data_IF_515796686956
#
_entry.id   IF_515796686956
#
_cell.length_a   1.000
_cell.length_b   1.000
_cell.length_c   1.000
_cell.angle_alpha   90.00
_cell.angle_beta   90.00
_cell.angle_gamma   90.00
#
_symmetry.space_group_name_H-M   'P 1'
#
loop_
_entity.id
_entity.type
_entity.pdbx_description
1 polymer ?
#
# COMPACT_ATOMS: atom_id res chain seq x y z
N UNK A 1 41.78 -13.38 11.98
CA UNK A 1 41.14 -11.39 12.14
C UNK A 1 40.10 -11.63 13.54
N UNK A 2 40.25 -11.10 14.42
CA UNK A 2 38.58 -10.42 15.20
C UNK A 2 37.54 -10.35 14.72
N UNK A 3 36.12 -11.06 14.88
CA UNK A 3 34.96 -10.86 14.27
C UNK A 3 34.23 -9.53 14.10
N UNK A 4 34.81 -8.76 15.57
CA UNK A 4 34.55 -6.98 15.56
C UNK A 4 34.66 -5.90 14.72
N UNK A 5 35.94 -6.48 14.58
CA UNK A 5 36.46 -5.29 12.94
C UNK A 5 35.90 -5.43 11.63
N UNK A 6 35.67 -6.76 11.32
CA UNK A 6 34.80 -7.01 10.18
C UNK A 6 33.12 -6.33 10.45
N UNK A 7 32.82 -6.24 11.50
CA UNK A 7 30.89 -5.89 11.45
C UNK A 7 31.29 -4.18 10.98
N UNK A 8 32.13 -4.02 11.97
CA UNK A 8 32.64 -1.95 11.82
C UNK A 8 32.41 -1.61 10.17
N UNK A 9 33.43 -2.48 9.47
CA UNK A 9 33.50 -2.32 8.23
C UNK A 9 32.47 -3.01 6.71
N UNK A 10 32.10 -3.55 7.57
CA UNK A 10 30.53 -3.78 6.61
C UNK A 10 30.17 -2.81 6.88
N UNK A 11 29.47 -2.35 8.21
CA UNK A 11 28.69 -0.89 8.87
C UNK A 11 29.23 -0.08 7.67
N UNK A 12 30.59 0.29 8.13
CA UNK A 12 30.95 1.71 7.27
C UNK A 12 31.03 1.21 5.70
N UNK A 13 31.10 0.12 4.87
CA UNK A 13 30.62 0.01 3.81
C UNK A 13 29.58 0.64 2.97
N UNK A 14 28.26 0.10 3.98
CA UNK A 14 26.96 0.45 3.90
C UNK A 14 26.72 1.41 3.76
N UNK A 15 27.04 2.09 4.77
CA UNK A 15 26.48 3.62 5.12
C UNK A 15 28.00 4.45 4.02
N UNK A 16 28.98 4.24 3.74
CA UNK A 16 29.39 4.96 2.38
C UNK A 16 28.67 4.54 1.24
N UNK A 17 28.02 3.09 0.81
CA UNK A 17 27.44 3.23 -0.36
C UNK A 17 26.11 3.70 -0.46
N UNK A 18 25.13 4.06 0.99
CA UNK A 18 24.10 5.24 1.21
C UNK A 18 24.42 6.35 0.52
N UNK A 19 25.45 6.78 1.61
CA UNK A 19 26.23 8.61 1.20
C UNK A 19 26.05 8.73 0.03
N UNK A 20 27.17 8.13 -0.74
CA UNK A 20 27.47 8.28 -2.09
C UNK A 20 26.21 7.70 -3.41
N UNK A 21 24.51 7.12 -3.08
CA UNK A 21 23.86 7.47 -3.91
C UNK A 21 24.11 5.94 -4.61
N UNK A 22 24.85 4.93 -3.98
CA UNK A 22 25.35 3.93 -4.91
C UNK A 22 24.31 2.96 -4.10
N UNK A 23 23.03 3.33 -3.90
CA UNK A 23 22.02 2.42 -3.65
C UNK A 23 21.34 1.46 -5.28
N UNK A 24 20.68 0.57 -5.26
CA UNK A 24 20.12 -0.10 -6.25
C UNK A 24 19.04 0.78 -7.23
N UNK A 25 18.05 1.52 -6.04
CA UNK A 25 17.23 2.44 -6.15
C UNK A 25 18.00 3.54 -7.24
N UNK A 26 19.08 4.32 -6.71
CA UNK A 26 19.33 5.03 -7.09
C UNK A 26 19.61 5.03 -8.65
N UNK A 27 20.14 3.66 -9.23
CA UNK A 27 20.63 3.08 -10.12
C UNK A 27 19.42 2.96 -11.71
N UNK A 28 18.75 2.35 -10.48
CA UNK A 28 17.26 2.59 -10.96
C UNK A 28 16.50 3.63 -11.78
N UNK A 29 16.76 4.44 -10.95
CA UNK A 29 16.02 6.06 -11.46
C UNK A 29 16.98 7.10 -12.12
N UNK A 30 18.07 6.61 -12.49
CA UNK A 30 19.16 7.26 -13.02
C UNK A 30 18.64 6.32 -14.62
N UNK A 31 18.52 4.97 -14.98
CA UNK A 31 17.66 4.44 -15.66
C UNK A 31 16.77 4.90 -16.29
N UNK A 32 15.87 4.77 -15.43
CA UNK A 32 14.43 5.38 -16.26
C UNK A 32 14.35 7.06 -16.46
N UNK A 33 15.72 7.44 -15.70
CA UNK A 33 15.42 8.59 -16.03
C UNK A 33 15.98 9.32 -17.56
N UNK A 34 17.21 8.12 -17.94
CA UNK A 34 17.65 8.74 -18.95
C UNK A 34 17.22 9.17 -19.95
N UNK A 35 17.15 10.35 -20.47
CA UNK A 35 16.67 10.67 -22.51
C UNK A 35 18.33 10.80 -22.83
N UNK A 36 18.18 10.50 -24.29
CA UNK A 36 18.85 10.97 -25.21
C UNK A 36 18.72 12.94 -25.37
N UNK A 37 19.69 13.41 -25.51
CA UNK A 37 20.23 14.63 -26.20
C UNK A 37 20.82 14.51 -27.09
N UNK A 38 20.55 15.88 -27.83
CA UNK A 38 21.27 16.21 -28.82
C UNK A 38 23.09 16.84 -28.87
N UNK A 39 23.11 16.90 -27.41
CA UNK A 39 24.84 17.28 -27.40
C UNK A 39 24.86 15.65 -26.73
N UNK A 40 24.54 14.83 -27.12
CA UNK A 40 25.32 13.19 -25.97
C UNK A 40 25.08 12.19 -27.74
N UNK A 41 26.85 12.18 -27.81
CA UNK A 41 27.07 10.67 -28.78
C UNK A 41 26.17 9.66 -28.45
N UNK A 42 26.11 8.98 -29.72
CA UNK A 42 25.03 7.66 -29.38
C UNK A 42 25.25 6.55 -28.30
N UNK A 43 27.11 6.20 -29.05
CA UNK A 43 28.03 5.78 -28.14
C UNK A 43 28.02 5.81 -26.52
N UNK A 44 27.85 6.67 -26.37
CA UNK A 44 27.55 7.79 -24.57
C UNK A 44 26.37 7.46 -24.39
N UNK A 45 25.36 7.53 -25.00
CA UNK A 45 24.30 7.18 -23.93
C UNK A 45 24.23 5.88 -23.92
N UNK A 46 24.61 4.66 -25.07
CA UNK A 46 24.18 3.54 -24.61
C UNK A 46 25.13 2.96 -23.43
N UNK A 47 26.20 3.62 -23.45
CA UNK A 47 27.17 3.08 -22.43
C UNK A 47 26.23 3.42 -20.68
N UNK A 48 25.61 4.69 -20.94
CA UNK A 48 25.39 5.27 -19.54
C UNK A 48 23.87 4.32 -19.37
N UNK A 49 23.07 3.91 -20.22
CA UNK A 49 22.03 3.19 -20.52
C UNK A 49 22.09 1.94 -19.31
N UNK A 50 23.66 1.08 -20.30
CA UNK A 50 23.95 -0.22 -19.77
C UNK A 50 24.60 -0.14 -18.36
N UNK A 51 25.67 1.19 -18.27
CA UNK A 51 25.97 1.38 -16.88
C UNK A 51 24.72 1.51 -15.65
N UNK A 52 24.28 2.13 -15.75
CA UNK A 52 22.46 2.16 -14.90
C UNK A 52 21.75 1.19 -14.64
N UNK A 53 21.72 0.00 -15.82
CA UNK A 53 21.42 -1.01 -15.23
C UNK A 53 21.92 -1.93 -14.90
N UNK A 54 23.57 -2.39 -15.40
CA UNK A 54 24.24 -3.05 -14.86
C UNK A 54 24.11 -2.47 -12.81
N UNK A 55 24.18 -1.44 -12.43
CA UNK A 55 24.19 -1.10 -11.11
C UNK A 55 23.09 -1.19 -10.20
N UNK A 56 22.24 -1.14 -11.17
CA UNK A 56 20.45 -1.34 -10.62
C UNK A 56 20.39 -3.36 -10.52
N UNK A 57 20.96 -4.00 -11.35
CA UNK A 57 20.48 -5.49 -11.71
C UNK A 57 21.18 -6.29 -10.30
N UNK A 58 22.44 -5.83 -10.38
CA UNK A 58 23.86 -6.01 -9.86
C UNK A 58 23.48 -5.64 -7.92
N UNK A 59 23.13 -4.46 -7.87
CA UNK A 59 22.44 -3.85 -6.61
C UNK A 59 21.35 -4.41 -5.94
N UNK A 60 20.47 -4.98 -7.03
CA UNK A 60 19.42 -5.54 -6.75
C UNK A 60 19.43 -7.25 -6.09
N UNK A 61 20.71 -7.47 -6.44
CA UNK A 61 21.04 -9.08 -6.25
C UNK A 61 19.92 -9.93 -7.30
N UNK A 62 19.96 -9.32 -8.29
CA UNK A 62 19.48 -10.50 -9.23
C UNK A 62 19.78 -11.41 -9.83
N UNK A 63 19.72 -12.98 -9.73
CA UNK A 63 20.61 -14.10 -9.47
C UNK A 63 19.85 -14.67 -10.91
N UNK A 64 18.56 -14.87 -10.83
CA UNK A 64 18.17 -15.26 -12.04
C UNK A 64 17.12 -14.60 -13.10
N UNK A 65 16.13 -15.06 -14.21
CA UNK A 65 15.74 -14.65 -15.01
C UNK A 65 14.39 -14.42 -14.28
N UNK A 66 14.13 -15.34 -13.14
CA UNK A 66 12.68 -14.99 -12.62
C UNK A 66 12.84 -13.83 -11.37
N UNK A 67 14.03 -13.77 -10.84
CA UNK A 67 14.36 -12.70 -10.02
C UNK A 67 14.36 -10.94 -10.64
N UNK A 68 14.45 -11.08 -11.72
CA UNK A 68 14.78 -10.18 -13.00
C UNK A 68 13.17 -9.74 -13.36
N UNK A 69 12.44 -10.81 -13.45
CA UNK A 69 10.89 -10.51 -13.65
C UNK A 69 10.20 -10.14 -12.54
N UNK A 70 10.34 -10.59 -11.52
CA UNK A 70 9.90 -9.74 -10.21
C UNK A 70 10.19 -8.57 -9.94
N UNK A 71 11.63 -8.32 -10.05
CA UNK A 71 12.18 -6.87 -9.65
C UNK A 71 11.27 -6.03 -10.89
N UNK A 72 10.72 -6.33 -12.23
CA UNK A 72 10.28 -5.28 -13.13
C UNK A 72 9.02 -5.04 -12.91
N UNK A 73 8.06 -6.23 -12.64
CA UNK A 73 6.41 -6.57 -12.28
C UNK A 73 6.31 -5.84 -10.71
N UNK A 74 7.22 -6.25 -9.77
CA UNK A 74 7.45 -5.35 -9.06
C UNK A 74 8.15 -3.79 -8.67
N UNK A 75 8.41 -3.15 -9.52
CA UNK A 75 8.56 -1.70 -10.37
C UNK A 75 7.25 -1.15 -10.42
N UNK A 76 6.74 -1.70 -11.53
CA UNK A 76 5.06 -1.39 -11.81
C UNK A 76 4.53 -1.55 -10.70
N UNK A 77 3.99 -2.50 -9.47
CA UNK A 77 3.08 -2.57 -9.00
C UNK A 77 3.41 -1.52 -7.30
N UNK A 78 4.68 -1.15 -7.68
CA UNK A 78 4.23 -0.25 -6.20
C UNK A 78 4.69 1.36 -7.04
N UNK A 79 4.48 1.25 -8.45
CA UNK A 79 3.84 2.63 -9.01
C UNK A 79 2.73 3.26 -8.57
N UNK A 80 2.96 4.36 -7.67
CA UNK A 80 2.45 5.19 -6.73
C UNK A 80 1.34 4.99 -5.72
N UNK A 81 2.30 3.97 -4.94
CA UNK A 81 1.88 2.92 -3.83
C UNK A 81 2.89 4.52 -2.85
N UNK A 82 1.83 4.95 -1.40
CA UNK A 82 2.76 5.36 -0.98
C UNK A 82 4.36 5.04 0.01
N UNK A 83 5.09 5.71 0.06
CA UNK A 83 6.26 5.15 0.43
C UNK A 83 6.75 4.45 1.81
N UNK A 84 5.54 4.81 2.44
CA UNK A 84 5.49 3.85 3.93
C UNK A 84 4.93 2.73 4.50
N UNK A 85 3.67 2.34 2.45
CA UNK A 85 3.26 1.00 2.60
C UNK A 85 4.32 0.41 1.72
N UNK A 86 4.62 0.68 0.88
CA UNK A 86 5.99 0.39 -0.51
C UNK A 86 7.22 -0.24 0.72
N UNK A 87 7.88 0.49 1.49
CA UNK A 87 8.73 -0.22 2.51
C UNK A 87 7.91 -1.11 3.85
N UNK A 88 6.81 -1.12 3.90
CA UNK A 88 6.46 -2.16 4.66
C UNK A 88 5.71 -3.85 3.61
N UNK A 89 5.83 -3.42 2.41
CA UNK A 89 5.83 -4.72 1.55
C UNK A 89 6.95 -4.44 1.06
N UNK A 90 8.28 -4.23 1.18
CA UNK A 90 9.43 -4.32 0.68
C UNK A 90 10.43 -5.26 1.98
N UNK A 91 9.79 -4.65 3.01
CA UNK A 91 10.53 -5.08 4.27
C UNK A 91 9.89 -6.90 4.23
N UNK A 92 9.21 -7.10 3.53
CA UNK A 92 8.14 -8.47 3.84
C UNK A 92 9.02 -9.46 3.16
N UNK A 93 10.52 -8.92 1.95
CA UNK A 93 10.42 -9.82 0.92
C UNK A 93 9.38 -10.76 0.13
N UNK A 94 8.33 -9.83 -0.35
CA UNK A 94 7.46 -11.41 -1.15
C UNK A 94 8.76 -11.84 -2.40
N UNK A 95 8.34 -13.22 -2.58
CA UNK A 95 8.44 -14.17 -4.09
C UNK A 95 7.80 -13.58 -5.24
N UNK A 96 6.61 -13.38 -4.73
CA UNK A 96 5.79 -12.92 -5.91
C UNK A 96 5.11 -11.51 -6.07
N UNK A 97 4.30 -10.73 -6.79
CA UNK A 97 3.49 -9.25 -6.83
C UNK A 97 2.36 -9.60 -6.06
N UNK A 98 1.70 -11.03 -6.12
CA UNK A 98 0.53 -11.40 -5.20
C UNK A 98 0.87 -11.21 -4.32
N UNK A 99 1.80 -11.74 -3.67
CA UNK A 99 2.19 -12.22 -2.36
C UNK A 99 2.48 -10.11 -1.22
N UNK A 100 2.94 -9.55 -1.99
CA UNK A 100 3.44 -8.14 -1.95
C UNK A 100 1.85 -7.28 -1.93
N UNK A 101 1.08 -7.88 -3.21
CA UNK A 101 -0.64 -7.56 -2.43
C UNK A 101 -0.80 -7.84 -1.21
N UNK A 102 -0.93 -9.10 -1.31
CA UNK A 102 -1.01 -9.69 0.51
C UNK A 102 -0.80 -9.11 1.67
N UNK A 103 0.57 -8.49 1.78
CA UNK A 103 1.35 -8.19 2.55
C UNK A 103 1.01 -6.29 2.10
N UNK A 104 0.42 -5.61 1.69
CA UNK A 104 0.04 -4.77 1.06
C UNK A 104 -1.40 -4.24 1.53
N UNK A 105 -2.26 -5.47 1.69
CA UNK A 105 -3.63 -5.50 2.51
C UNK A 105 -3.26 -5.81 4.02
N UNK A 106 -2.62 -6.53 4.39
CA UNK A 106 -2.40 -6.83 5.91
C UNK A 106 -1.82 -5.27 6.84
N UNK A 107 -0.63 -4.45 5.82
CA UNK A 107 -0.71 -3.12 6.36
C UNK A 107 -1.92 -2.09 6.53
N UNK A 108 -2.97 -2.42 5.85
CA UNK A 108 -4.13 -1.32 5.66
C UNK A 108 -5.07 -2.40 6.87
N UNK A 109 -5.27 -3.36 6.99
CA UNK A 109 -5.95 -3.74 8.31
C UNK A 109 -5.51 -3.42 9.42
N UNK A 110 -3.98 -3.33 9.65
CA UNK A 110 -3.21 -2.53 11.03
C UNK A 110 -3.21 -1.65 11.15
N UNK A 111 -3.52 -1.07 9.97
CA UNK A 111 -3.64 0.43 10.01
C UNK A 111 -4.77 0.85 10.58
N UNK A 112 -5.73 0.19 9.95
CA UNK A 112 -7.19 0.50 10.83
C UNK A 112 -7.60 -0.03 11.98
N UNK A 113 -6.79 -1.24 12.33
CA UNK A 113 -6.85 -1.56 13.89
C UNK A 113 -6.68 -0.46 14.82
N UNK A 114 -5.40 -0.10 14.35
CA UNK A 114 -4.95 0.77 15.31
C UNK A 114 -5.24 2.54 15.35
N UNK A 115 -6.78 3.32 14.23
CA UNK A 115 -6.97 4.05 14.44
C UNK A 115 -8.58 3.34 15.56
N UNK A 116 -9.18 2.40 15.04
CA UNK A 116 -10.33 1.96 16.17
C UNK A 116 -9.79 2.22 17.45
N UNK A 117 -8.60 1.50 17.91
CA UNK A 117 -8.00 1.82 19.01
C UNK A 117 -7.87 2.75 19.39
N UNK A 118 -7.45 3.77 18.95
CA UNK A 118 -6.74 4.89 19.38
C UNK A 118 -8.12 5.72 19.55
N UNK A 119 -9.45 5.92 18.60
CA UNK A 119 -10.72 6.65 18.45
C UNK A 119 -11.25 5.34 19.72
N UNK A 120 -11.17 4.57 20.08
CA UNK A 120 -11.64 3.81 21.54
C UNK A 120 -10.70 4.82 22.82
N UNK A 121 -9.78 4.44 22.85
CA UNK A 121 -9.32 5.37 23.70
C UNK A 121 -9.56 6.81 24.20
N UNK A 122 -9.60 7.70 22.63
CA UNK A 122 -10.30 8.93 23.15
C UNK A 122 -11.54 9.29 23.48
N UNK A 123 -12.54 8.09 23.19
CA UNK A 123 -13.42 7.98 23.50
C UNK A 123 -13.72 7.53 25.53
N UNK A 124 -12.93 7.02 25.80
CA UNK A 124 -12.62 6.63 27.16
C UNK A 124 -11.92 7.76 27.78
N UNK A 125 -11.48 8.69 27.69
CA UNK A 125 -10.68 9.65 27.98
C UNK A 125 -11.61 10.84 28.03
N UNK A 126 -13.21 11.10 27.45
CA UNK A 126 -14.01 11.93 27.13
C UNK A 126 -15.34 11.53 27.91
N UNK A 127 -15.35 10.26 28.94
CA UNK A 127 -16.07 10.02 29.78
C UNK A 127 -16.02 10.51 30.73
N UNK A 128 -16.49 10.93 31.95
CA UNK A 128 -16.79 11.45 33.15
C UNK A 128 -17.02 10.82 34.02
N UNK A 129 -16.65 10.30 35.30
CA UNK A 129 -16.91 8.93 35.82
C UNK A 129 -18.39 9.63 36.55
N UNK A 130 -19.59 8.85 35.84
CA UNK A 130 -20.96 9.09 36.34
C UNK A 130 -21.08 7.55 36.95
N UNK A 131 -20.84 7.38 38.02
CA UNK A 131 -21.45 6.04 38.57
C UNK A 131 -22.40 5.75 38.19
N UNK A 132 -23.25 4.33 37.76
CA UNK A 132 -24.34 3.82 37.84
C UNK A 132 -24.99 4.34 39.15
N UNK A 133 -25.93 5.10 38.80
CA UNK A 133 -27.23 5.32 39.66
C UNK A 133 -28.15 4.14 40.02
N UNK A 134 -28.13 3.20 41.42
CA UNK A 134 -29.19 2.32 41.70
C UNK A 134 -30.17 2.69 42.07
N UNK A 135 -31.23 2.99 41.37
CA UNK A 135 -32.45 3.28 41.53
C UNK A 135 -33.22 1.82 41.73
N UNK A 136 -33.00 1.51 42.97
CA UNK A 136 -34.08 0.27 43.57
C UNK A 136 -35.64 0.88 44.02
N UNK A 137 -36.43 0.62 44.03
CA UNK A 137 -37.35 0.85 44.70
C UNK A 137 -38.83 0.48 43.42
N UNK A 138 -39.68 -0.23 43.99
CA UNK A 138 -40.81 -1.07 43.34
C UNK A 138 -42.08 -0.44 44.49
N UNK A 139 -43.09 -0.56 44.61
CA UNK A 139 -44.02 -1.38 44.07
C UNK A 139 -46.00 -1.26 43.48
N UNK A 140 -45.99 -1.49 42.73
CA UNK A 140 -47.89 -1.93 42.30
C UNK A 140 -48.40 -0.69 42.20
N UNK A 141 -49.46 -0.04 41.77
CA UNK A 141 -50.91 -0.44 41.78
C UNK A 141 -51.59 0.14 40.08
N UNK A 142 -52.60 -0.88 40.51
CA UNK A 142 -53.46 -1.28 38.86
C UNK A 142 -54.24 0.11 38.60
N UNK A 143 -54.47 0.24 37.33
CA UNK A 143 -55.50 0.63 36.39
C UNK A 143 -55.70 0.31 35.00
N UNK A 144 -56.90 -0.20 35.22
CA UNK A 144 -57.35 -0.88 33.37
C UNK A 144 -58.20 0.53 32.76
N UNK A 145 -58.05 0.41 31.77
CA UNK A 145 -59.08 0.36 30.51
C UNK A 145 -59.16 -0.27 29.35
N UNK A 146 -59.48 -0.78 28.82
CA UNK A 146 -60.07 -1.51 27.71
C UNK A 146 -59.96 0.22 26.28
N UNK A 147 -59.50 0.61 25.68
CA UNK A 147 -60.92 0.85 24.19
C UNK A 147 -59.67 0.39 22.90
N UNK A 148 -59.78 -0.74 22.42
CA UNK A 148 -60.50 -0.52 21.31
C UNK A 148 -59.53 0.35 19.74
N UNK A 149 -59.28 -0.60 19.13
CA UNK A 149 -59.31 -0.45 17.39
C UNK A 149 -58.28 -1.01 16.85
N UNK A 150 -58.80 -1.97 16.16
CA UNK A 150 -57.90 -2.28 14.37
C UNK A 150 -57.67 -1.00 13.54
N UNK A 151 -56.33 -0.87 12.99
CA UNK A 151 -56.46 -1.58 11.57
C UNK A 151 -54.16 -1.73 11.19
N UNK A 152 -54.40 -2.59 10.86
CA UNK A 152 -53.56 -3.15 9.59
C UNK A 152 -54.65 -3.95 8.26
N UNK A 153 -54.17 -3.54 7.33
CA UNK A 153 -52.89 -3.84 6.43
C UNK A 153 -52.24 -3.05 5.73
N UNK A 154 -51.08 -3.20 4.75
CA UNK A 154 -50.72 -3.72 3.75
C UNK A 154 -50.02 -2.48 3.15
N UNK A 155 -48.90 -2.26 1.86
CA UNK A 155 -48.33 -3.73 1.47
C UNK A 155 -46.69 -3.06 0.57
N UNK A 156 -46.19 -4.13 -0.10
CA UNK A 156 -44.96 -3.59 -0.66
C UNK A 156 -45.02 -2.40 -1.90
N UNK A 157 -44.06 -2.19 -1.98
CA UNK A 157 -43.61 -1.35 -3.02
C UNK A 157 -41.96 -1.24 -3.43
N UNK A 158 -41.06 -2.10 -3.61
CA UNK A 158 -39.69 -1.49 -4.32
C UNK A 158 -40.03 -0.78 -5.55
N UNK A 159 -39.02 0.11 -5.78
CA UNK A 159 -38.45 -0.13 -7.45
C UNK A 159 -37.29 1.23 -7.28
N UNK A 160 -35.62 0.45 -7.86
CA UNK A 160 -34.82 0.56 -7.92
C UNK A 160 -35.03 1.11 -9.51
N UNK A 161 -34.37 2.37 -9.99
CA UNK A 161 -33.74 2.22 -11.56
C UNK A 161 -32.16 2.09 -11.26
N UNK A 162 -31.70 1.04 -12.11
CA UNK A 162 -30.14 1.24 -12.32
C UNK A 162 -30.16 1.92 -13.81
N UNK A 163 -28.93 2.97 -13.83
CA UNK A 163 -28.47 3.63 -15.00
C UNK A 163 -27.27 2.68 -15.34
N UNK A 164 -27.21 2.25 -16.98
CA UNK A 164 -26.49 1.89 -17.53
C UNK A 164 -24.52 3.07 -17.65
N UNK A 165 -23.35 2.38 -17.25
CA UNK A 165 -22.42 3.64 -17.99
C UNK A 165 -22.34 4.10 -19.39
N UNK A 166 -22.03 4.84 -19.72
CA UNK A 166 -21.55 5.46 -21.18
C UNK A 166 -20.35 5.15 -21.45
N UNK A 167 -20.74 4.55 -22.59
CA UNK A 167 -19.67 3.96 -23.89
C UNK A 167 -18.71 5.23 -24.22
N UNK A 168 -17.46 4.99 -24.33
CA UNK A 168 -16.57 5.97 -24.56
C UNK A 168 -15.31 5.27 -25.67
N UNK A 169 -15.14 5.51 -27.37
CA UNK A 169 -14.47 5.05 -28.05
C UNK A 169 -12.92 4.48 -27.24
N UNK A 170 -12.61 3.59 -27.71
CA UNK A 170 -10.91 3.51 -27.71
C UNK A 170 -10.21 3.86 -28.70
N UNK A 171 -9.01 4.65 -28.64
CA UNK A 171 -8.13 4.89 -29.29
C UNK A 171 -7.52 3.86 -30.30
N UNK A 172 -7.24 3.38 -31.30
CA UNK A 172 -6.49 2.50 -31.92
C UNK A 172 -5.01 2.97 -32.17
N UNK A 173 -4.35 2.21 -31.24
CA UNK A 173 -2.74 2.25 -31.42
C UNK A 173 -2.38 0.93 -32.53
N UNK A 174 -2.54 1.86 -33.72
CA UNK A 174 -1.60 0.95 -34.84
C UNK A 174 0.05 0.61 -34.67
N UNK A 175 0.61 -0.26 -34.10
CA UNK A 175 1.56 -1.12 -34.44
C UNK A 175 2.09 -0.77 -35.66
N UNK A 176 2.99 -0.30 -36.77
CA UNK A 176 3.40 -0.46 -37.71
C UNK A 176 5.21 -0.89 -36.95
N UNK A 177 5.44 -1.52 -37.79
CA UNK A 177 6.77 -2.65 -37.39
C UNK A 177 7.89 -2.06 -37.32
N UNK A 178 8.99 -2.48 -36.44
CA UNK A 178 9.89 -2.74 -36.63
C UNK A 178 10.58 -3.85 -35.81
#
# INVERSE_FOLDING_TARGET
>A
MPKEHMNRYKLFKQKARIRMGLTPEHAHRQFRALRWKPDMAFSRHAYYTVKNWDAWISGANVKSLEDLSLLIQMEQFLKGVPKKIERYILNGKPKTVIEAGEIGAKWVEVAEKKKARSSWWEYKKGQPDTPPSRSTQGPTSQGEALHTARETPDALSSNHPTLQPPTSPQPTVSWAML
#
